data_IF_688117905381
#
_entry.id   IF_688117905381
#
_cell.length_a   1.000
_cell.length_b   1.000
_cell.length_c   1.000
_cell.angle_alpha   90.00
_cell.angle_beta   90.00
_cell.angle_gamma   90.00
#
_symmetry.space_group_name_H-M   'P 1'
#
loop_
_entity.id
_entity.type
_entity.pdbx_description
1 polymer ?
#
# COMPACT_ATOMS: atom_id res chain seq x y z
N UNK A 1 -1.08 0.12 27.44
CA UNK A 1 -0.93 -0.92 26.45
C UNK A 1 0.85 -0.45 26.22
N UNK A 2 1.56 -1.39 25.69
CA UNK A 2 2.94 -1.08 25.86
C UNK A 2 2.29 -0.40 24.15
N UNK A 3 2.38 1.49 23.71
CA UNK A 3 1.90 1.21 22.51
C UNK A 3 3.54 1.49 21.71
N UNK A 4 4.92 0.61 21.68
CA UNK A 4 6.07 0.60 21.66
C UNK A 4 5.76 0.37 19.82
N UNK A 5 5.71 1.44 18.65
CA UNK A 5 6.01 0.41 17.43
C UNK A 5 7.34 0.47 17.14
N UNK A 6 7.57 -1.43 16.75
CA UNK A 6 9.18 -1.70 16.56
C UNK A 6 9.35 -1.40 14.87
N UNK A 7 10.60 -0.94 15.00
CA UNK A 7 11.00 -0.63 14.01
C UNK A 7 12.24 -1.47 13.68
N UNK A 8 12.53 -1.69 12.69
CA UNK A 8 13.60 -3.02 12.18
C UNK A 8 14.48 -2.60 11.02
N UNK A 9 15.74 -2.39 10.63
CA UNK A 9 16.13 -2.42 9.54
C UNK A 9 16.61 -3.78 8.86
N UNK A 10 16.79 -3.88 7.74
CA UNK A 10 16.86 -5.47 6.76
C UNK A 10 17.15 -5.40 5.71
N UNK A 11 18.48 -5.51 5.03
CA UNK A 11 18.32 -5.79 3.82
C UNK A 11 18.69 -4.52 3.32
N UNK A 12 18.54 -2.97 3.99
CA UNK A 12 18.81 -1.98 3.59
C UNK A 12 17.45 -0.99 3.24
N UNK A 13 16.58 -2.14 3.99
CA UNK A 13 14.85 -1.69 4.26
C UNK A 13 14.62 -0.84 5.50
N UNK A 14 13.92 0.10 6.08
CA UNK A 14 13.73 0.39 7.10
C UNK A 14 12.05 -0.24 7.28
N UNK A 15 12.00 -1.04 8.09
CA UNK A 15 10.39 -1.60 8.75
C UNK A 15 9.91 -1.33 9.90
N UNK A 16 8.72 -1.38 9.78
CA UNK A 16 7.87 -0.93 10.44
C UNK A 16 6.63 -1.90 10.84
N UNK A 17 6.46 -2.27 12.69
CA UNK A 17 5.14 -3.41 12.44
C UNK A 17 3.89 -2.53 13.03
N UNK A 18 2.94 -2.83 12.28
CA UNK A 18 1.62 -2.23 12.26
C UNK A 18 0.15 -3.39 13.19
N UNK A 19 -0.15 -2.79 13.60
CA UNK A 19 -1.75 -3.76 13.86
C UNK A 19 -2.45 -3.56 12.87
N UNK A 20 -3.18 -4.55 12.09
CA UNK A 20 -4.13 -4.13 11.13
C UNK A 20 -5.64 -3.73 11.40
N UNK A 21 -5.82 -3.74 12.97
CA UNK A 21 -7.41 -3.27 13.28
C UNK A 21 -7.42 -1.71 13.85
N UNK A 22 -6.28 -1.09 14.02
CA UNK A 22 -6.34 0.11 14.24
C UNK A 22 -5.89 0.86 12.32
N UNK A 23 -5.67 0.03 11.69
CA UNK A 23 -5.66 0.75 9.75
C UNK A 23 -6.80 0.95 9.58
N UNK A 24 -6.77 2.24 8.64
CA UNK A 24 -7.92 2.61 7.97
C UNK A 24 -8.44 2.19 6.72
N UNK A 25 -9.76 2.03 6.65
CA UNK A 25 -10.58 1.26 6.20
C UNK A 25 -10.37 1.38 4.89
N UNK A 26 -9.39 1.05 3.98
CA UNK A 26 -8.73 1.27 2.97
C UNK A 26 -9.76 0.21 1.76
N UNK A 27 -10.26 0.76 0.84
CA UNK A 27 -11.13 -0.23 -0.12
C UNK A 27 -9.89 -0.53 -0.90
N UNK A 28 -9.57 -1.63 -1.52
CA UNK A 28 -8.98 -2.48 -2.63
C UNK A 28 -9.53 -2.74 -3.53
N UNK A 29 -9.22 -2.09 -4.74
CA UNK A 29 -9.65 -2.29 -6.03
C UNK A 29 -8.84 -2.70 -6.96
N UNK A 30 -9.08 -3.98 -7.55
CA UNK A 30 -8.21 -4.38 -8.98
C UNK A 30 -8.24 -4.24 -10.05
N UNK A 31 -7.41 -3.92 -11.04
CA UNK A 31 -7.62 -3.41 -12.02
C UNK A 31 -6.44 -4.60 -13.27
N UNK A 32 -7.55 -4.85 -14.58
CA UNK A 32 -7.09 -5.84 -15.30
C UNK A 32 -5.40 -5.56 -15.27
N UNK A 33 -4.92 -4.48 -15.96
CA UNK A 33 -3.38 -3.86 -15.84
C UNK A 33 -2.98 -2.75 -15.40
N UNK A 34 -1.54 -2.79 -15.29
CA UNK A 34 -1.14 -1.33 -14.68
C UNK A 34 -1.06 -0.45 -15.77
N UNK A 35 -1.30 -0.56 -16.31
CA UNK A 35 -1.82 0.62 -18.01
C UNK A 35 -2.92 1.77 -17.36
N UNK A 36 -3.89 0.39 -16.75
CA UNK A 36 -5.32 0.73 -15.94
C UNK A 36 -5.16 1.44 -14.99
N UNK A 37 -4.21 1.66 -14.28
CA UNK A 37 -3.95 2.24 -13.03
C UNK A 37 -3.30 3.72 -13.26
N UNK A 38 -2.34 3.76 -14.24
CA UNK A 38 -1.69 4.60 -14.65
C UNK A 38 -2.59 5.68 -15.16
N UNK A 39 -3.47 4.98 -16.18
CA UNK A 39 -4.50 6.22 -16.79
C UNK A 39 -5.34 6.53 -16.31
N UNK A 40 -5.79 6.06 -15.06
CA UNK A 40 -6.92 6.86 -13.98
C UNK A 40 -6.87 7.83 -13.88
N UNK A 41 -7.85 8.91 -14.89
CA UNK A 41 -8.19 10.11 -15.10
C UNK A 41 -8.87 11.27 -13.74
N UNK A 42 -8.40 12.25 -13.42
CA UNK A 42 -8.77 12.83 -11.94
C UNK A 42 -10.07 12.51 -11.95
N UNK A 43 -10.93 12.85 -12.60
CA UNK A 43 -12.56 12.32 -12.81
C UNK A 43 -13.11 11.38 -12.01
N UNK A 44 -12.38 9.86 -12.42
CA UNK A 44 -12.70 9.02 -12.08
C UNK A 44 -11.24 8.86 -10.57
N UNK A 45 -10.29 9.78 -10.06
CA UNK A 45 -9.61 9.50 -8.88
C UNK A 45 -10.93 10.50 -8.00
N UNK A 46 -11.71 11.73 -8.55
CA UNK A 46 -12.45 12.15 -7.56
C UNK A 46 -13.56 11.53 -7.61
N UNK A 47 -13.78 10.32 -7.76
CA UNK A 47 -14.86 9.17 -7.42
C UNK A 47 -14.73 7.85 -6.56
N UNK A 48 -13.30 8.33 -6.49
CA UNK A 48 -13.38 6.83 -5.21
C UNK A 48 -13.04 7.17 -3.78
N UNK A 49 -13.70 6.26 -2.81
CA UNK A 49 -13.62 6.62 -1.90
C UNK A 49 -12.81 5.72 -1.05
N UNK A 50 -11.54 6.40 -0.53
CA UNK A 50 -10.50 6.29 0.23
C UNK A 50 -10.04 4.50 0.25
N UNK A 51 -9.89 4.81 -1.78
CA UNK A 51 -9.32 3.14 -2.27
C UNK A 51 -7.95 3.34 -2.88
N UNK A 52 -7.20 2.32 -2.52
CA UNK A 52 -6.33 1.85 -3.36
C UNK A 52 -6.42 1.00 -4.25
N UNK A 53 -6.33 1.28 -5.68
CA UNK A 53 -6.31 0.58 -6.79
C UNK A 53 -5.29 0.37 -7.30
N UNK A 54 -5.03 -1.06 -7.79
CA UNK A 54 -3.78 -1.80 -8.00
C UNK A 54 -4.36 -2.43 -8.92
N UNK A 55 -3.04 -2.51 -9.88
CA UNK A 55 -2.88 -4.74 -10.86
C UNK A 55 -2.25 -4.90 -10.61
N UNK A 56 -1.97 -6.31 -10.95
CA UNK A 56 -0.26 -7.06 -10.54
C UNK A 56 0.47 -6.40 -12.01
N UNK A 57 1.84 -6.20 -11.74
CA UNK A 57 2.85 -6.09 -12.55
C UNK A 57 3.19 -7.44 -13.12
N UNK A 58 3.61 -8.58 -11.94
CA UNK A 58 4.40 -10.22 -12.06
C UNK A 58 3.52 -10.49 -10.84
N UNK A 59 2.97 -11.71 -11.07
CA UNK A 59 2.11 -12.29 -9.75
C UNK A 59 2.91 -13.21 -9.32
N UNK A 60 4.03 -13.72 -9.99
CA UNK A 60 5.49 -14.93 -9.19
C UNK A 60 6.43 -13.82 -8.16
N UNK A 61 6.64 -12.62 -8.85
CA UNK A 61 7.60 -11.81 -8.20
C UNK A 61 6.70 -11.01 -6.93
N UNK A 62 5.22 -11.71 -7.19
CA UNK A 62 4.39 -10.37 -5.81
C UNK A 62 4.51 -9.04 -5.82
N UNK A 63 4.81 -8.64 -7.39
CA UNK A 63 4.95 -7.35 -7.68
C UNK A 63 3.62 -6.66 -8.40
N UNK A 64 3.20 -5.35 -7.58
CA UNK A 64 1.85 -4.57 -8.14
C UNK A 64 2.19 -3.00 -8.34
N UNK A 65 1.48 -2.51 -9.49
CA UNK A 65 1.59 -1.27 -9.32
C UNK A 65 -0.17 -0.76 -8.76
N UNK A 66 0.43 0.30 -8.09
CA UNK A 66 -0.83 0.89 -7.55
C UNK A 66 -0.76 2.46 -7.12
N UNK A 67 -1.73 3.51 -7.11
CA UNK A 67 -2.31 4.43 -7.23
C UNK A 67 -3.44 4.92 -5.52
N UNK A 68 -3.04 5.55 -4.66
CA UNK A 68 -3.99 5.49 -3.78
C UNK A 68 -4.90 6.80 -3.63
N UNK A 69 -6.18 6.97 -3.72
CA UNK A 69 -6.89 8.41 -4.22
C UNK A 69 -7.94 8.34 -2.81
N UNK A 70 -8.00 9.16 -1.99
CA UNK A 70 -8.74 9.52 -0.91
C UNK A 70 -9.30 10.97 -0.68
N UNK A 71 -9.79 11.56 -1.78
CA UNK A 71 -10.84 12.77 -2.04
C UNK A 71 -11.41 12.85 -0.89
N UNK A 72 -12.29 12.27 -0.68
CA UNK A 72 -13.60 12.23 0.54
C UNK A 72 -12.57 12.38 1.67
N UNK A 73 -11.10 11.89 2.05
CA UNK A 73 -10.11 12.48 3.36
C UNK A 73 -9.36 13.90 2.60
N UNK A 74 -10.32 14.51 1.70
CA UNK A 74 -8.95 16.10 1.40
C UNK A 74 -7.66 15.53 1.01
N UNK A 75 -7.00 14.15 0.84
CA UNK A 75 -6.18 13.90 0.44
C UNK A 75 -6.23 13.40 -1.81
N UNK A 76 -5.79 14.24 -2.59
CA UNK A 76 -6.22 13.71 -4.23
C UNK A 76 -5.35 12.56 -4.70
N UNK A 77 -4.06 12.53 -4.29
CA UNK A 77 -3.66 11.19 -4.30
C UNK A 77 -2.83 11.11 -3.17
N UNK A 78 -2.29 10.03 -2.29
CA UNK A 78 -1.25 9.59 -1.79
C UNK A 78 -0.43 8.83 -2.57
N UNK A 79 0.49 9.28 -2.85
CA UNK A 79 2.02 8.81 -3.63
C UNK A 79 2.77 7.70 -3.04
N UNK A 80 2.69 7.46 -1.81
CA UNK A 80 3.36 6.45 -0.46
C UNK A 80 2.54 5.62 0.62
N UNK A 81 1.31 5.46 0.19
CA UNK A 81 0.67 4.66 1.01
C UNK A 81 0.77 3.68 1.94
N UNK A 82 1.23 3.46 3.02
CA UNK A 82 1.79 2.83 3.88
C UNK A 82 0.59 1.79 4.23
N UNK A 83 -0.31 2.31 4.48
CA UNK A 83 -1.38 1.80 5.60
C UNK A 83 -2.38 0.82 4.53
N UNK A 84 -3.07 1.56 3.59
CA UNK A 84 -3.35 0.68 2.50
C UNK A 84 -2.68 -0.55 1.38
N UNK A 85 -1.18 -0.18 1.18
CA UNK A 85 -0.17 -1.09 1.16
C UNK A 85 -0.24 -2.39 2.09
N UNK A 86 -0.49 -2.00 3.63
CA UNK A 86 -0.37 -3.46 4.39
C UNK A 86 -2.15 -4.44 4.47
N UNK A 87 -2.99 -2.94 4.26
CA UNK A 87 -4.47 -3.32 4.01
C UNK A 87 -4.75 -4.64 2.87
N UNK A 88 -3.90 -4.16 1.37
CA UNK A 88 -4.02 -5.18 0.60
C UNK A 88 -2.50 -6.43 0.91
N UNK A 89 -1.75 -6.32 1.20
CA UNK A 89 -0.92 -7.36 1.64
C UNK A 89 -1.87 -8.19 2.40
N UNK A 90 -2.41 -7.57 3.46
CA UNK A 90 -3.49 -8.71 4.11
C UNK A 90 -4.35 -9.32 3.36
N UNK A 91 -5.11 -8.23 2.32
CA UNK A 91 -6.20 -8.88 1.68
C UNK A 91 -5.90 -10.07 0.56
N UNK A 92 -4.84 -10.29 0.30
CA UNK A 92 -4.25 -11.27 -0.63
C UNK A 92 -3.32 -12.03 -0.22
N UNK A 93 -3.29 -12.27 0.88
CA UNK A 93 -2.39 -13.40 1.95
C UNK A 93 -1.01 -13.01 1.50
N UNK A 94 -0.67 -12.21 0.88
CA UNK A 94 0.89 -12.45 0.34
C UNK A 94 1.64 -10.99 0.86
N UNK A 95 2.89 -11.63 0.64
CA UNK A 95 4.01 -10.66 0.78
C UNK A 95 4.37 -9.33 -0.60
N UNK A 96 3.88 -8.17 -0.90
CA UNK A 96 3.81 -7.34 -1.48
C UNK A 96 5.46 -6.42 -2.05
N UNK A 97 5.62 -6.30 -3.25
CA UNK A 97 6.47 -4.81 -4.06
C UNK A 97 5.37 -4.17 -5.04
N UNK A 98 5.20 -2.96 -3.81
CA UNK A 98 4.10 -1.67 -4.31
C UNK A 98 4.66 -0.84 -5.11
N UNK A 99 4.74 -0.69 -6.27
CA UNK A 99 5.05 0.53 -6.83
C UNK A 99 3.81 1.55 -7.06
N UNK A 100 4.15 2.41 -6.54
CA UNK A 100 3.04 3.83 -5.46
C UNK A 100 3.63 4.76 -6.02
N UNK A 101 2.60 5.31 -6.68
CA UNK A 101 2.77 7.26 -7.01
C UNK A 101 3.64 6.95 -8.55
N UNK A 102 4.21 8.55 -7.93
CA UNK A 102 5.03 8.64 -9.60
C UNK A 102 6.66 7.94 -9.29
N UNK A 103 6.86 6.87 -8.14
CA UNK A 103 8.37 6.30 -7.60
C UNK A 103 8.15 5.59 -6.30
N UNK A 104 7.61 5.83 -5.45
CA UNK A 104 7.63 4.87 -4.12
C UNK A 104 7.52 3.59 -4.24
N UNK A 105 8.90 2.89 -4.18
CA UNK A 105 8.15 1.96 -3.70
C UNK A 105 8.11 1.10 -2.36
N UNK A 106 7.13 0.63 -1.72
CA UNK A 106 6.84 0.32 -0.53
C UNK A 106 6.58 -1.71 -0.74
N UNK A 107 7.56 -2.09 0.47
CA UNK A 107 7.34 -3.20 0.82
C UNK A 107 5.94 -3.59 1.72
N UNK A 108 5.52 -4.34 1.30
CA UNK A 108 4.43 -5.04 2.60
C UNK A 108 4.41 -6.05 2.52
N UNK A 109 4.42 -6.85 4.12
CA UNK A 109 4.43 -8.27 4.54
C UNK A 109 3.21 -8.16 5.15
N UNK A 110 2.15 -9.11 5.05
CA UNK A 110 1.43 -9.61 6.04
C UNK A 110 2.21 -10.55 6.81
N UNK A 111 1.85 -10.24 8.20
CA UNK A 111 2.15 -11.01 9.50
C UNK A 111 1.35 -12.06 10.28
N UNK A 112 1.87 -12.44 11.19
CA UNK A 112 0.92 -13.77 12.28
C UNK A 112 0.13 -12.67 13.19
N UNK A 113 -1.52 -12.83 13.22
CA UNK A 113 -1.61 -12.76 14.06
C UNK A 113 -2.47 -11.72 14.58
N UNK A 114 -2.66 -10.80 13.32
CA UNK A 114 -3.32 -9.55 12.73
C UNK A 114 -2.35 -8.42 13.20
N UNK A 115 -1.26 -8.44 12.57
CA UNK A 115 -0.35 -7.58 11.91
C UNK A 115 -0.40 -7.69 10.85
N UNK A 116 1.14 -6.91 10.24
CA UNK A 116 1.56 -6.51 9.48
C UNK A 116 2.51 -5.38 9.15
N UNK A 117 3.24 -5.60 8.38
CA UNK A 117 4.85 -5.00 8.31
C UNK A 117 4.60 -4.47 6.75
N UNK A 118 4.99 -3.12 7.03
CA UNK A 118 5.37 -2.18 5.80
C UNK A 118 7.21 -2.00 6.05
N UNK A 119 7.55 -1.75 4.93
CA UNK A 119 9.00 -1.28 4.36
C UNK A 119 8.90 -0.48 3.45
N UNK A 120 10.45 0.58 3.65
CA UNK A 120 10.83 1.41 2.52
C UNK A 120 12.16 1.69 2.30
N UNK A 121 12.68 2.16 1.60
CA UNK A 121 14.00 2.87 1.67
C UNK A 121 14.01 4.30 1.93
N UNK A 122 14.87 4.67 3.33
CA UNK A 122 14.53 6.04 3.64
C UNK A 122 16.27 6.88 3.09
N UNK A 123 15.89 8.19 3.17
CA UNK A 123 17.61 9.04 3.29
C UNK A 123 16.67 10.18 4.26
N UNK A 124 17.67 10.35 5.38
CA UNK A 124 17.25 11.48 6.67
C UNK A 124 18.09 12.69 5.91
#
# INVERSE_FOLDING_TARGET
MNNTIEARLENGLTWVRGDLSILPPWNCEELATATLVDTISREQALAKEHTVVWSWMDKNESTVRARTFASDWGIPEDEANGSGSMKLAAHLGKNLIIYHGMGSIIYANPSAHGYTEVGGRVRF
#
